data_IF_436197887132
#
_entry.id   IF_436197887132
#
_cell.length_a   1.000
_cell.length_b   1.000
_cell.length_c   1.000
_cell.angle_alpha   90.00
_cell.angle_beta   90.00
_cell.angle_gamma   90.00
#
_symmetry.space_group_name_H-M   'P 1'
#
loop_
_entity.id
_entity.type
_entity.pdbx_description
1 polymer ?
#
# COMPACT_ATOMS: atom_id res chain seq x y z
N UNK A 1 -22.65 7.44 21.02
CA UNK A 1 -22.33 6.28 19.27
C UNK A 1 -23.92 5.91 19.00
N UNK A 2 -24.68 6.41 17.98
CA UNK A 2 -26.07 5.63 18.45
C UNK A 2 -26.03 3.96 17.23
N UNK A 3 -25.39 3.92 16.38
CA UNK A 3 -25.19 2.94 15.33
C UNK A 3 -23.89 2.84 14.88
N UNK A 4 -23.77 1.36 14.82
CA UNK A 4 -22.49 0.80 14.65
C UNK A 4 -22.84 -0.62 14.19
N UNK A 5 -21.90 -1.42 13.48
CA UNK A 5 -21.94 -2.55 12.84
C UNK A 5 -20.73 -2.76 11.67
N UNK A 6 -20.93 -4.13 11.04
CA UNK A 6 -20.18 -4.50 10.14
C UNK A 6 -20.26 -4.08 8.65
N UNK A 7 -19.08 -3.62 7.87
CA UNK A 7 -19.95 -3.47 6.41
C UNK A 7 -20.14 -5.02 5.89
N UNK A 8 -20.33 -6.23 5.92
CA UNK A 8 -20.56 -7.72 5.57
C UNK A 8 -22.02 -7.64 6.29
N UNK A 9 -22.33 -7.39 6.85
CA UNK A 9 -23.89 -7.14 7.48
C UNK A 9 -24.97 -6.13 6.42
N UNK A 10 -23.88 -5.44 6.50
CA UNK A 10 -24.70 -3.93 6.41
C UNK A 10 -23.74 -2.67 5.46
N UNK A 11 -24.65 -2.68 3.83
CA UNK A 11 -23.30 -2.56 2.97
C UNK A 11 -23.29 -0.93 3.28
N UNK A 12 -21.91 -0.23 3.10
CA UNK A 12 -21.96 1.50 3.05
C UNK A 12 -22.96 1.74 2.20
N UNK A 13 -23.76 1.59 0.95
CA UNK A 13 -24.81 1.96 0.70
C UNK A 13 -26.13 1.81 1.36
N UNK A 14 -26.25 0.58 1.62
CA UNK A 14 -27.46 0.63 3.05
C UNK A 14 -27.59 2.07 3.98
N UNK A 15 -25.79 2.10 4.34
CA UNK A 15 -25.80 2.55 5.31
C UNK A 15 -26.02 4.45 5.04
N UNK A 16 -25.51 4.90 3.79
CA UNK A 16 -25.61 6.13 3.39
C UNK A 16 -27.07 6.45 3.01
N UNK A 17 -27.88 4.90 2.38
CA UNK A 17 -28.83 5.05 2.57
C UNK A 17 -30.09 5.38 2.84
N UNK A 18 -29.62 5.05 4.24
CA UNK A 18 -30.59 5.04 5.31
C UNK A 18 -30.53 6.11 6.30
N UNK A 19 -29.12 7.25 6.19
CA UNK A 19 -28.79 8.16 6.93
C UNK A 19 -28.89 9.58 6.15
N UNK A 20 -29.32 8.80 4.78
CA UNK A 20 -30.13 10.00 3.76
C UNK A 20 -31.84 10.27 3.96
N UNK A 21 -32.32 9.18 4.11
CA UNK A 21 -33.63 8.58 4.60
C UNK A 21 -34.29 9.05 5.99
N UNK A 22 -33.42 9.14 7.10
CA UNK A 22 -33.81 9.66 8.13
C UNK A 22 -33.23 11.06 8.35
N UNK A 23 -33.04 11.41 7.25
CA UNK A 23 -32.11 13.09 7.16
C UNK A 23 -30.76 13.57 8.49
N UNK A 24 -30.47 12.24 8.82
CA UNK A 24 -28.91 12.13 9.93
C UNK A 24 -27.97 13.87 9.42
N UNK A 25 -27.91 13.97 10.54
CA UNK A 25 -26.42 14.86 10.91
C UNK A 25 -25.65 14.28 11.45
N UNK A 26 -24.20 14.55 11.06
CA UNK A 26 -23.38 13.96 11.90
C UNK A 26 -22.26 13.49 10.90
N UNK A 27 -21.26 12.26 11.49
CA UNK A 27 -20.01 11.72 10.93
C UNK A 27 -20.45 10.63 11.16
N UNK A 28 -19.78 9.66 9.87
CA UNK A 28 -19.77 8.20 9.79
C UNK A 28 -18.47 7.99 9.77
N UNK A 29 -18.05 7.03 10.59
CA UNK A 29 -16.79 6.60 10.93
C UNK A 29 -16.33 5.13 10.15
N UNK A 30 -15.80 4.86 9.37
CA UNK A 30 -15.16 3.70 8.44
C UNK A 30 -14.31 3.02 8.71
N UNK A 31 -14.14 1.93 9.03
CA UNK A 31 -12.54 1.04 8.96
C UNK A 31 -12.96 0.03 8.36
N UNK A 32 -11.51 -0.10 7.19
CA UNK A 32 -11.99 -1.23 5.99
C UNK A 32 -10.72 -1.14 5.18
N UNK A 33 -10.79 -2.45 4.73
CA UNK A 33 -9.42 -2.85 3.34
C UNK A 33 -10.02 -2.08 2.26
N UNK A 34 -8.96 -1.22 1.93
CA UNK A 34 -8.42 -1.12 0.03
C UNK A 34 -7.52 -1.51 -0.82
N UNK A 35 -8.37 -2.48 -1.30
CA UNK A 35 -7.48 -3.39 -2.27
C UNK A 35 -6.36 -3.01 -2.61
N UNK A 36 -5.40 -3.99 -2.34
CA UNK A 36 -3.54 -3.52 -2.43
C UNK A 36 -2.91 -2.18 -1.83
N UNK A 37 -3.99 -1.67 -1.17
CA UNK A 37 -3.62 -0.50 -0.09
C UNK A 37 -3.58 -0.69 1.66
N UNK A 38 -4.09 -1.80 1.76
CA UNK A 38 -4.37 -2.39 3.28
C UNK A 38 -5.29 -1.61 3.81
N UNK A 39 -5.56 -1.83 5.20
CA UNK A 39 -6.67 -0.92 6.37
C UNK A 39 -6.46 0.45 6.31
N UNK A 40 -7.73 1.00 6.27
CA UNK A 40 -7.70 2.71 6.36
C UNK A 40 -8.88 2.95 6.51
N UNK A 41 -8.21 4.25 7.59
CA UNK A 41 -9.89 5.00 8.24
C UNK A 41 -10.56 5.58 7.47
N UNK A 42 -11.81 5.75 7.15
CA UNK A 42 -12.69 6.88 6.04
C UNK A 42 -13.28 7.64 7.45
N UNK A 43 -13.89 8.83 6.53
CA UNK A 43 -15.21 9.65 7.18
C UNK A 43 -15.89 10.13 6.58
N UNK A 44 -16.97 10.02 5.96
CA UNK A 44 -18.02 10.57 5.54
C UNK A 44 -19.12 11.61 6.85
N UNK A 45 -19.17 12.96 5.92
CA UNK A 45 -19.89 14.04 6.76
C UNK A 45 -21.22 13.94 6.22
N UNK A 46 -22.27 14.30 7.22
CA UNK A 46 -23.05 14.32 6.53
C UNK A 46 -24.16 15.65 7.20
N UNK A 47 -25.02 16.09 6.51
CA UNK A 47 -25.64 17.37 7.03
C UNK A 47 -27.11 17.02 6.37
N UNK A 48 -28.35 17.15 7.64
CA UNK A 48 -30.04 17.15 7.02
C UNK A 48 -29.75 15.52 5.98
N UNK A 49 -29.21 14.77 5.96
CA UNK A 49 -29.21 13.42 5.28
C UNK A 49 -28.14 13.16 4.06
N UNK A 50 -27.58 14.78 3.70
CA UNK A 50 -26.80 14.68 2.76
C UNK A 50 -25.53 15.16 2.45
N UNK A 51 -24.92 14.38 2.07
CA UNK A 51 -23.33 14.10 1.98
C UNK A 51 -22.60 15.19 1.88
N UNK A 52 -22.04 15.58 2.71
CA UNK A 52 -21.24 17.26 2.32
C UNK A 52 -19.89 16.94 2.12
N UNK A 53 -18.92 16.01 2.51
CA UNK A 53 -17.92 15.75 2.38
C UNK A 53 -17.28 14.41 3.30
N UNK A 54 -16.20 13.79 2.32
CA UNK A 54 -15.43 12.75 2.71
C UNK A 54 -14.21 12.57 3.37
N UNK A 55 -13.33 12.03 3.69
CA UNK A 55 -12.16 12.00 3.94
C UNK A 55 -11.68 10.79 4.46
N UNK A 56 -10.12 10.43 3.56
CA UNK A 56 -9.51 9.32 3.63
C UNK A 56 -7.98 9.00 3.44
N UNK A 57 -7.41 9.24 4.13
CA UNK A 57 -5.61 9.09 4.52
C UNK A 57 -5.18 11.22 3.88
N UNK A 58 -4.74 11.17 2.97
CA UNK A 58 -4.81 12.76 2.36
C UNK A 58 -6.00 12.88 0.96
N UNK A 59 -7.02 12.24 0.92
CA UNK A 59 -7.65 12.74 -0.09
C UNK A 59 -9.00 13.00 0.88
N UNK A 60 -10.22 14.12 0.15
CA UNK A 60 -11.17 14.76 0.69
C UNK A 60 -12.20 14.81 -0.64
N UNK A 61 -13.18 15.15 -0.46
CA UNK A 61 -14.72 15.25 -1.15
C UNK A 61 -14.94 13.67 -1.88
N UNK A 62 -15.42 13.83 -3.08
CA UNK A 62 -15.97 12.83 -4.12
C UNK A 62 -14.91 12.05 -3.88
N UNK A 63 -13.55 12.42 -4.73
CA UNK A 63 -11.89 11.45 -4.36
C UNK A 63 -12.25 10.23 -3.30
N UNK A 64 -12.35 10.75 -1.52
CA UNK A 64 -12.24 9.92 -0.79
C UNK A 64 -13.57 9.34 -0.63
N UNK A 65 -14.82 9.47 -0.88
CA UNK A 65 -16.12 8.90 -1.08
C UNK A 65 -15.84 7.55 -1.92
N UNK A 66 -15.61 8.17 -3.21
CA UNK A 66 -15.75 7.00 -3.99
C UNK A 66 -14.64 5.55 -3.80
N UNK A 67 -13.31 6.18 -2.55
CA UNK A 67 -12.37 4.85 -2.45
C UNK A 67 -12.82 4.46 -0.80
N UNK A 68 -13.73 5.33 0.30
CA UNK A 68 -14.79 4.43 0.92
C UNK A 68 -15.56 3.81 0.17
N UNK A 69 -15.94 3.73 -0.47
CA UNK A 69 -16.81 2.67 -1.66
C UNK A 69 -16.38 1.41 -1.95
N UNK A 70 -14.90 1.30 -1.84
CA UNK A 70 -14.23 0.19 -2.65
C UNK A 70 -14.42 -0.50 -1.16
N UNK A 71 -14.25 -0.25 -0.04
CA UNK A 71 -14.43 -1.18 1.64
C UNK A 71 -15.40 -1.75 1.48
N UNK A 72 -15.23 -3.22 0.98
CA UNK A 72 -16.54 -4.41 0.72
C UNK A 72 -16.54 -5.03 2.55
N UNK A 73 -15.55 -4.79 3.24
CA UNK A 73 -15.37 -5.64 4.27
C UNK A 73 -15.09 -4.31 5.29
N UNK A 74 -15.51 -4.53 6.48
CA UNK A 74 -14.98 -3.45 7.54
C UNK A 74 -16.11 -3.38 9.29
N UNK A 75 -15.59 -2.17 9.64
CA UNK A 75 -16.59 -1.56 10.52
C UNK A 75 -16.87 -0.28 10.40
N UNK A 76 -18.31 -0.10 10.83
CA UNK A 76 -18.58 1.37 10.86
C UNK A 76 -19.53 1.76 12.46
N UNK A 77 -18.96 3.22 12.30
CA UNK A 77 -19.69 4.24 13.51
C UNK A 77 -20.40 5.47 13.11
N UNK A 78 -21.49 5.52 13.63
CA UNK A 78 -21.97 7.20 13.57
C UNK A 78 -21.92 7.67 14.61
N UNK A 79 -21.88 9.19 14.67
CA UNK A 79 -21.96 10.07 15.97
C UNK A 79 -22.69 11.74 15.31
N UNK A 80 -23.43 11.60 16.09
CA UNK A 80 -24.46 12.80 15.89
C UNK A 80 -23.52 14.48 16.05
N UNK A 81 -22.10 14.26 16.51
CA UNK A 81 -21.44 15.76 16.12
C UNK A 81 -20.43 15.86 14.71
N UNK A 82 -21.22 16.65 13.95
CA UNK A 82 -20.88 16.94 13.02
C UNK A 82 -19.94 18.68 13.33
N UNK A 83 -18.34 18.65 12.84
CA UNK A 83 -18.18 19.80 13.17
C UNK A 83 -18.01 20.93 12.34
N UNK A 84 -18.38 22.01 13.38
CA UNK A 84 -18.84 23.43 12.85
C UNK A 84 -18.13 24.11 11.78
N UNK A 85 -16.86 23.74 11.50
CA UNK A 85 -16.25 24.34 10.91
C UNK A 85 -16.16 23.52 9.36
N UNK A 86 -16.56 22.56 9.00
CA UNK A 86 -16.67 21.52 8.02
C UNK A 86 -17.40 22.25 7.07
N UNK A 87 -16.97 22.80 5.97
CA UNK A 87 -16.92 22.91 4.92
C UNK A 87 -17.44 22.33 3.88
N UNK A 88 -18.70 22.49 2.90
CA UNK A 88 -19.65 21.31 1.64
C UNK A 88 -18.12 21.33 0.75
N UNK A 89 -17.66 20.34 0.32
CA UNK A 89 -17.11 19.56 -0.42
C UNK A 89 -17.80 19.05 -2.03
N UNK A 90 -18.79 18.45 -1.44
CA UNK A 90 -19.55 17.33 -1.77
C UNK A 90 -21.07 18.14 -2.04
N UNK A 91 -21.39 18.50 -3.78
CA UNK A 91 -22.47 19.29 -3.86
C UNK A 91 -23.73 18.17 -4.39
N UNK A 92 -23.08 16.81 -4.88
CA UNK A 92 -23.98 15.94 -5.52
C UNK A 92 -24.73 15.33 -4.74
N UNK A 93 -26.12 14.80 -5.03
CA UNK A 93 -27.33 14.12 -4.57
C UNK A 93 -26.46 12.71 -4.14
N UNK A 94 -26.94 11.83 -3.37
CA UNK A 94 -26.69 10.67 -2.73
C UNK A 94 -27.21 9.70 -4.27
N UNK A 95 -27.91 9.67 -4.94
CA UNK A 95 -27.92 8.96 -5.86
C UNK A 95 -26.81 9.01 -6.88
N UNK A 96 -26.76 10.08 -7.11
CA UNK A 96 -25.45 10.50 -8.10
C UNK A 96 -23.94 9.70 -8.32
N UNK A 97 -23.81 10.04 -6.68
CA UNK A 97 -22.65 10.17 -5.58
C UNK A 97 -22.42 8.30 -5.91
N UNK A 98 -23.73 7.45 -5.62
CA UNK A 98 -23.47 5.71 -5.01
C UNK A 98 -23.75 5.49 -7.45
N UNK A 99 -24.29 6.24 -8.16
CA UNK A 99 -24.24 5.93 -9.36
C UNK A 99 -22.48 6.01 -10.09
N UNK A 100 -22.41 7.15 -10.09
CA UNK A 100 -20.71 7.21 -10.61
C UNK A 100 -19.75 6.08 -9.58
N UNK A 101 -20.05 6.42 -8.22
CA UNK A 101 -19.15 5.54 -7.28
C UNK A 101 -19.32 3.85 -7.90
N UNK A 102 -20.28 3.08 -8.32
CA UNK A 102 -20.21 1.69 -8.33
C UNK A 102 -19.85 1.96 -10.02
N UNK A 103 -19.73 2.65 -10.70
CA UNK A 103 -18.99 3.04 -11.90
C UNK A 103 -17.52 2.81 -11.81
N UNK A 104 -16.81 3.85 -10.81
CA UNK A 104 -15.81 4.23 -10.54
C UNK A 104 -14.96 2.73 -9.80
N UNK A 105 -16.36 2.05 -8.70
CA UNK A 105 -15.11 0.96 -8.02
C UNK A 105 -15.29 -0.10 -8.92
N UNK A 106 -16.37 -0.30 -9.80
CA UNK A 106 -16.12 -1.60 -11.17
C UNK A 106 -14.35 -1.18 -11.88
N UNK A 107 -14.88 0.11 -12.24
CA UNK A 107 -13.71 0.55 -13.04
C UNK A 107 -11.96 -0.21 -11.82
N UNK A 108 -12.04 0.04 -10.69
CA UNK A 108 -10.72 0.07 -10.01
C UNK A 108 -10.46 -1.10 -9.66
N UNK A 109 -11.73 -1.81 -9.74
CA UNK A 109 -11.35 -3.12 -9.52
C UNK A 109 -10.83 -3.90 -11.16
N UNK A 110 -11.56 -3.97 -11.80
CA UNK A 110 -10.72 -4.59 -13.13
C UNK A 110 -9.74 -3.92 -13.33
N UNK A 111 -9.11 -3.06 -12.75
CA UNK A 111 -7.39 -2.42 -13.33
C UNK A 111 -6.67 -3.52 -12.43
N UNK A 112 -7.11 -3.43 -10.81
CA UNK A 112 -6.40 -3.86 -9.95
C UNK A 112 -6.15 -5.21 -9.94
N UNK A 113 -7.19 -5.84 -10.56
CA UNK A 113 -7.31 -7.59 -10.57
C UNK A 113 -5.91 -7.49 -12.08
N UNK A 114 -5.68 -7.11 -12.69
CA UNK A 114 -4.53 -6.72 -13.70
C UNK A 114 -3.28 -6.47 -12.96
N UNK A 115 -3.16 -5.31 -12.38
CA UNK A 115 -1.89 -5.43 -11.83
C UNK A 115 -1.43 -6.11 -11.19
N UNK A 116 0.14 -6.22 -10.61
CA UNK A 116 1.00 -6.81 -9.72
C UNK A 116 0.75 -5.57 -8.35
N UNK A 117 1.11 -6.22 -7.47
CA UNK A 117 1.43 -5.54 -6.11
C UNK A 117 1.69 -4.40 -6.51
N UNK A 118 0.95 -3.21 -5.84
CA UNK A 118 1.29 -1.92 -6.13
C UNK A 118 3.04 -1.06 -5.56
N UNK A 119 3.35 -2.27 -5.15
CA UNK A 119 4.60 -2.00 -4.26
C UNK A 119 5.72 -2.72 -4.92
N UNK A 120 5.44 -3.17 -6.12
CA UNK A 120 6.50 -3.97 -7.21
C UNK A 120 7.04 -3.01 -7.74
N UNK A 121 8.36 -3.07 -7.98
CA UNK A 121 9.62 -1.68 -8.45
C UNK A 121 9.33 -2.22 -10.18
N UNK A 122 9.32 -1.20 -10.79
CA UNK A 122 9.65 -1.07 -11.87
C UNK A 122 10.46 0.09 -12.50
N UNK A 123 11.16 -0.12 -13.45
CA UNK A 123 12.07 0.28 -14.78
C UNK A 123 11.03 0.52 -15.73
N UNK A 124 11.55 1.75 -16.71
CA UNK A 124 11.62 1.86 -17.78
C UNK A 124 12.53 0.63 -18.80
N UNK A 125 11.92 0.26 -19.90
CA UNK A 125 12.65 -1.11 -20.66
C UNK A 125 13.19 0.14 -21.86
N UNK A 126 14.73 -0.20 -21.24
CA UNK A 126 15.71 0.24 -22.61
C UNK A 126 15.73 -0.62 -24.23
N UNK A 127 14.93 -1.68 -24.16
CA UNK A 127 14.55 -2.27 -25.10
C UNK A 127 12.95 -2.46 -25.34
N UNK A 128 12.27 -1.50 -25.85
CA UNK A 128 11.16 -1.76 -25.95
C UNK A 128 10.85 -1.99 -27.47
N UNK A 129 9.36 -2.98 -27.45
CA UNK A 129 9.32 -3.41 -28.60
C UNK A 129 9.33 -2.40 -29.76
N UNK A 130 9.73 -2.87 -30.92
CA UNK A 130 9.95 -1.76 -32.25
C UNK A 130 8.63 -1.22 -32.72
N UNK A 131 7.08 -1.61 -32.05
CA UNK A 131 6.55 -0.91 -32.47
C UNK A 131 6.96 0.98 -32.49
N UNK A 132 5.88 1.69 -33.33
CA UNK A 132 5.84 3.11 -33.26
C UNK A 132 5.12 3.43 -32.26
N UNK A 133 5.44 3.35 -30.79
CA UNK A 133 5.01 4.12 -29.78
C UNK A 133 4.57 5.43 -29.48
N UNK A 134 3.33 5.93 -29.38
CA UNK A 134 2.72 7.47 -29.54
C UNK A 134 2.29 7.39 -28.35
N UNK A 135 2.53 8.50 -27.09
CA UNK A 135 1.71 8.25 -25.14
C UNK A 135 1.90 9.81 -26.15
N UNK A 136 0.58 10.34 -24.99
CA UNK A 136 0.14 11.39 -24.96
C UNK A 136 0.96 12.30 -23.57
N UNK A 137 0.66 13.15 -23.19
CA UNK A 137 1.56 14.12 -22.43
C UNK A 137 1.22 13.34 -20.53
N UNK A 138 0.51 13.09 -20.27
CA UNK A 138 0.70 12.39 -19.12
C UNK A 138 0.94 10.99 -19.09
N UNK A 139 0.85 9.96 -20.10
CA UNK A 139 1.80 9.12 -20.19
C UNK A 139 3.00 9.05 -20.24
N UNK A 140 3.39 10.18 -21.08
CA UNK A 140 5.13 10.04 -21.16
C UNK A 140 5.29 10.66 -19.56
N UNK A 141 4.68 11.72 -18.75
CA UNK A 141 5.00 12.16 -17.64
C UNK A 141 5.36 10.90 -17.04
N UNK A 142 4.09 10.07 -16.68
CA UNK A 142 4.57 8.60 -15.88
C UNK A 142 5.36 7.44 -15.99
N UNK A 143 5.52 7.68 -17.50
CA UNK A 143 6.53 6.67 -18.01
C UNK A 143 8.20 7.22 -17.27
N UNK A 144 8.06 8.79 -17.80
CA UNK A 144 9.44 9.30 -16.88
C UNK A 144 9.67 8.76 -15.59
N UNK A 145 8.48 8.74 -14.45
CA UNK A 145 8.54 8.57 -13.14
C UNK A 145 9.17 7.29 -13.08
N UNK A 146 9.28 6.59 -13.39
CA UNK A 146 9.90 4.98 -13.65
C UNK A 146 11.27 4.72 -14.23
N UNK A 147 11.94 5.99 -14.95
CA UNK A 147 13.68 5.50 -15.11
C UNK A 147 14.28 5.55 -14.04
N UNK A 148 13.88 5.92 -12.60
CA UNK A 148 15.39 5.00 -11.97
C UNK A 148 14.78 4.20 -10.64
N UNK A 149 13.54 3.58 -11.30
CA UNK A 149 13.15 2.19 -10.28
C UNK A 149 11.96 3.18 -9.20
N UNK A 150 10.90 2.67 -9.42
CA UNK A 150 9.84 3.00 -8.80
C UNK A 150 8.96 1.79 -8.25
N UNK A 151 7.80 1.66 -7.24
CA UNK A 151 6.24 1.22 -7.22
C UNK A 151 5.50 2.10 -7.72
N UNK A 152 4.69 1.69 -8.26
CA UNK A 152 3.09 2.05 -8.55
C UNK A 152 2.77 2.73 -7.67
N UNK A 153 2.66 2.67 -6.13
CA UNK A 153 1.99 3.11 -5.25
C UNK A 153 3.21 4.54 -5.16
N UNK A 154 4.21 5.01 -5.11
CA UNK A 154 4.70 6.24 -5.20
C UNK A 154 5.04 6.74 -6.39
N UNK A 155 4.67 5.98 -7.53
CA UNK A 155 4.44 6.99 -8.46
C UNK A 155 2.59 7.52 -8.10
N UNK A 156 1.85 6.74 -8.15
CA UNK A 156 0.72 7.37 -7.84
C UNK A 156 0.49 8.64 -6.85
N UNK A 157 1.36 8.49 -5.90
CA UNK A 157 1.47 9.51 -4.76
C UNK A 157 1.80 10.51 -5.23
N UNK A 158 2.86 10.54 -6.31
CA UNK A 158 4.07 11.94 -6.53
C UNK A 158 2.86 12.10 -7.69
N UNK A 159 2.41 12.01 -8.49
CA UNK A 159 1.36 12.14 -9.64
C UNK A 159 0.68 12.99 -9.46
N UNK A 160 -0.28 14.36 -9.50
CA UNK A 160 -1.40 15.15 -9.36
C UNK A 160 -1.93 14.65 -10.49
N UNK A 161 -2.48 14.13 -10.70
CA UNK A 161 -3.66 13.60 -11.30
C UNK A 161 -4.50 12.54 -10.83
N UNK A 162 -5.78 12.30 -11.96
CA UNK A 162 -6.69 11.13 -11.04
C UNK A 162 -6.00 9.74 -11.02
N UNK A 163 -6.87 8.97 -9.83
CA UNK A 163 -6.21 7.85 -9.62
C UNK A 163 -6.50 6.72 -10.68
N UNK A 164 -7.53 6.28 -11.23
CA UNK A 164 -7.87 6.13 -12.48
C UNK A 164 -6.69 5.78 -13.24
N UNK A 165 -6.37 7.41 -13.95
CA UNK A 165 -5.77 7.93 -15.03
C UNK A 165 -4.71 6.73 -14.89
N UNK A 166 -4.05 7.11 -13.26
CA UNK A 166 -2.46 6.79 -13.37
C UNK A 166 -2.16 4.89 -13.46
N UNK A 167 -3.58 4.86 -12.75
CA UNK A 167 -3.37 3.05 -12.86
C UNK A 167 -3.75 2.63 -14.19
N UNK A 168 -4.52 3.21 -15.01
CA UNK A 168 -4.84 2.80 -16.57
C UNK A 168 -3.52 2.80 -17.40
N UNK A 169 -3.24 4.31 -17.09
CA UNK A 169 -1.56 4.18 -17.88
C UNK A 169 -0.87 3.37 -17.51
N UNK A 170 -0.57 3.27 -16.22
CA UNK A 170 0.91 1.81 -15.66
C UNK A 170 0.15 0.80 -15.90
N UNK A 171 -0.94 -0.01 -16.12
CA UNK A 171 -1.40 -0.93 -16.65
C UNK A 171 -1.16 -1.08 -18.17
N UNK A 172 -1.27 0.21 -19.17
CA UNK A 172 -1.14 0.21 -20.55
C UNK A 172 0.36 0.52 -20.25
N UNK A 173 1.45 0.56 -19.99
CA UNK A 173 2.94 0.81 -20.08
C UNK A 173 3.52 -0.77 -19.88
N UNK A 174 2.96 -1.39 -19.02
CA UNK A 174 3.44 -2.91 -18.74
C UNK A 174 2.94 -3.50 -19.36
N UNK A 175 1.45 -3.73 -20.19
CA UNK A 175 1.38 -4.24 -21.32
C UNK A 175 2.00 -3.98 -22.53
N UNK A 176 2.37 -2.86 -23.00
CA UNK A 176 3.13 -2.57 -24.18
C UNK A 176 4.55 -2.65 -23.23
N UNK A 177 4.78 -3.08 -22.94
CA UNK A 177 6.44 -3.73 -22.14
C UNK A 177 6.98 -2.45 -22.50
N UNK A 178 6.43 -1.09 -21.79
CA UNK A 178 7.34 -0.29 -21.82
C UNK A 178 8.09 0.23 -19.95
N UNK A 179 7.45 -0.39 -19.28
CA UNK A 179 8.24 -0.52 -18.22
C UNK A 179 8.01 -2.11 -17.69
N UNK A 180 9.10 -2.54 -17.44
CA UNK A 180 9.40 -3.73 -16.80
C UNK A 180 9.51 -3.77 -15.66
N UNK A 181 9.01 -5.13 -15.05
CA UNK A 181 9.71 -5.19 -13.23
C UNK A 181 10.65 -5.09 -13.23
N UNK A 182 11.29 -4.56 -11.82
CA UNK A 182 12.61 -4.67 -12.13
C UNK A 182 13.01 -6.01 -10.99
N UNK A 183 13.68 -7.41 -11.58
CA UNK A 183 14.04 -8.23 -11.36
C UNK A 183 15.43 -7.86 -9.97
N UNK A 184 14.96 -7.49 -8.90
CA UNK A 184 15.97 -7.62 -7.86
C UNK A 184 16.69 -8.79 -7.60
N UNK A 185 17.90 -9.52 -8.04
CA UNK A 185 18.79 -9.92 -7.34
C UNK A 185 18.59 -10.43 -5.86
N UNK A 186 17.40 -11.06 -5.29
CA UNK A 186 17.68 -11.52 -3.86
C UNK A 186 19.01 -11.33 -2.95
N UNK A 187 19.82 -11.74 -3.78
CA UNK A 187 21.32 -11.89 -3.13
C UNK A 187 22.33 -10.24 -3.13
N UNK A 188 22.07 -9.66 -4.16
CA UNK A 188 22.18 -8.07 -3.99
C UNK A 188 21.32 -7.16 -3.33
N UNK A 189 20.42 -8.03 -2.41
CA UNK A 189 19.84 -6.77 -1.51
C UNK A 189 20.57 -6.14 -0.31
N UNK A 190 20.49 -5.20 -0.42
CA UNK A 190 21.24 -4.37 1.69
C UNK A 190 20.41 -4.46 2.29
N UNK A 191 20.42 -5.27 3.00
CA UNK A 191 19.35 -5.17 4.77
C UNK A 191 20.35 -3.75 5.91
N UNK A 192 18.98 -3.58 5.95
CA UNK A 192 19.29 -2.35 7.23
C UNK A 192 18.88 -2.73 8.91
N UNK A 193 19.44 -2.25 9.53
CA UNK A 193 18.46 -2.43 11.05
C UNK A 193 17.31 -1.15 11.57
N UNK A 194 16.11 -2.71 12.02
CA UNK A 194 15.18 -1.47 12.18
C UNK A 194 15.73 -0.41 13.55
N UNK A 195 14.86 0.56 13.27
CA UNK A 195 14.87 2.20 14.56
C UNK A 195 14.87 0.98 15.92
N UNK A 196 14.10 0.39 15.92
CA UNK A 196 14.34 -0.65 17.23
C UNK A 196 15.43 -1.35 17.61
N UNK A 197 16.08 -2.18 16.32
CA UNK A 197 16.85 -2.68 16.67
C UNK A 197 18.77 -2.05 16.87
N UNK A 198 18.29 -0.06 16.64
CA UNK A 198 19.68 0.79 16.49
C UNK A 198 19.91 0.78 18.21
N UNK A 199 19.07 0.92 19.05
CA UNK A 199 19.06 1.01 20.08
C UNK A 199 19.39 -0.01 21.27
N UNK A 200 19.25 -1.29 20.30
CA UNK A 200 19.98 -2.61 21.01
C UNK A 200 21.32 -2.19 20.73
N UNK A 201 21.97 -1.86 19.46
CA UNK A 201 23.69 -1.96 19.17
C UNK A 201 24.08 -0.57 20.00
N UNK A 202 23.64 0.24 20.21
CA UNK A 202 24.00 1.46 20.99
C UNK A 202 24.39 0.97 22.25
N UNK A 203 23.45 0.05 22.91
CA UNK A 203 23.51 -0.56 24.36
C UNK A 203 24.49 -1.53 24.49
N UNK A 204 24.76 -2.34 23.70
CA UNK A 204 25.86 -3.66 23.46
C UNK A 204 27.00 -3.00 24.15
N UNK A 205 27.45 -3.57 25.53
CA UNK A 205 28.45 -3.07 26.11
C UNK A 205 28.26 -4.80 27.07
N UNK A 206 28.61 -5.53 25.58
CA UNK A 206 28.85 -7.00 26.53
C UNK A 206 27.98 -8.12 26.91
N UNK A 207 27.89 -9.46 26.41
CA UNK A 207 26.95 -10.15 26.98
C UNK A 207 25.39 -9.89 28.21
N UNK A 208 24.57 -9.02 27.51
CA UNK A 208 23.22 -9.48 28.20
C UNK A 208 22.35 -10.18 27.04
N UNK A 209 22.22 -11.60 27.04
CA UNK A 209 21.35 -12.08 26.66
C UNK A 209 19.52 -11.15 26.19
N UNK A 210 19.26 -10.53 26.87
CA UNK A 210 18.39 -10.30 26.93
C UNK A 210 17.87 -9.26 25.66
N UNK A 211 19.10 -8.49 25.09
CA UNK A 211 19.14 -7.29 24.11
C UNK A 211 19.42 -8.49 22.43
N UNK A 212 19.46 -9.63 22.48
CA UNK A 212 19.70 -10.54 20.84
C UNK A 212 17.62 -10.20 20.57
N UNK A 213 17.96 -10.27 19.16
CA UNK A 213 16.88 -9.99 18.18
C UNK A 213 15.73 -11.05 18.50
N UNK A 214 16.41 -12.08 18.27
CA UNK A 214 16.04 -13.46 18.57
C UNK A 214 17.06 -14.95 19.41
N UNK A 215 16.07 -16.23 19.79
CA UNK A 215 16.65 -16.74 20.56
C UNK A 215 17.67 -17.89 19.67
N UNK A 216 17.84 -17.49 18.41
CA UNK A 216 18.19 -17.88 17.23
C UNK A 216 19.75 -18.00 17.25
N UNK A 217 20.64 -18.15 17.43
CA UNK A 217 22.53 -17.74 17.51
C UNK A 217 22.90 -17.50 16.32
N UNK A 218 22.71 -18.19 15.48
CA UNK A 218 22.85 -17.81 14.00
C UNK A 218 22.25 -16.51 13.56
N UNK A 219 21.18 -16.52 13.84
CA UNK A 219 20.20 -15.30 13.49
C UNK A 219 20.83 -13.65 14.25
N UNK A 220 21.23 -13.96 14.56
CA UNK A 220 21.82 -13.12 15.70
C UNK A 220 23.31 -12.83 15.63
N UNK A 221 24.18 -13.83 15.42
CA UNK A 221 25.47 -14.03 14.34
C UNK A 221 24.96 -12.62 13.13
N UNK A 222 24.27 -13.26 12.38
CA UNK A 222 23.62 -12.49 11.09
C UNK A 222 23.45 -11.07 11.33
N UNK A 223 22.77 -10.75 12.32
CA UNK A 223 22.25 -9.32 12.52
C UNK A 223 23.41 -8.30 12.87
N UNK A 224 24.35 -8.88 13.71
CA UNK A 224 25.56 -8.36 13.89
C UNK A 224 26.69 -8.16 12.64
N UNK A 225 26.44 -8.84 11.49
CA UNK A 225 27.04 -8.64 10.08
C UNK A 225 26.47 -7.53 8.94
N UNK A 226 25.46 -7.13 9.29
CA UNK A 226 24.50 -6.30 8.72
C UNK A 226 24.71 -4.90 9.57
N UNK A 227 25.36 -4.00 8.30
CA UNK A 227 26.02 -2.31 8.37
C UNK A 227 24.86 -1.47 7.75
N UNK A 228 24.10 -2.00 6.62
CA UNK A 228 23.82 -0.90 5.84
C UNK A 228 24.47 -1.12 4.37
N UNK A 229 25.14 -1.48 4.59
CA UNK A 229 26.13 -0.97 3.42
C UNK A 229 26.96 -2.65 2.74
N UNK A 230 26.78 -3.73 3.09
CA UNK A 230 27.19 -5.04 2.78
C UNK A 230 25.78 -5.75 1.84
N UNK A 231 26.04 -6.47 0.75
CA UNK A 231 24.85 -6.97 0.28
C UNK A 231 24.10 -8.81 0.99
N UNK A 232 23.68 -9.11 0.59
CA UNK A 232 23.22 -10.70 1.31
C UNK A 232 24.19 -11.38 0.75
N UNK A 233 24.54 -11.06 -0.16
CA UNK A 233 26.00 -12.54 -0.86
C UNK A 233 27.15 -11.94 -0.26
N UNK A 234 27.70 -10.95 -0.09
CA UNK A 234 28.48 -10.37 0.84
C UNK A 234 28.88 -10.84 2.32
N UNK A 235 27.72 -10.93 2.99
CA UNK A 235 27.32 -11.20 4.11
C UNK A 235 26.83 -13.14 4.10
N UNK A 236 26.34 -13.20 3.38
CA UNK A 236 26.37 -15.14 2.78
C UNK A 236 28.06 -15.55 2.86
N UNK A 237 29.15 -14.66 1.97
CA UNK A 237 30.19 -15.29 1.42
C UNK A 237 30.94 -15.13 2.76
N UNK A 238 30.95 -13.74 3.70
CA UNK A 238 31.64 -14.07 4.93
C UNK A 238 30.89 -14.95 5.93
N UNK A 239 30.25 -15.10 6.25
CA UNK A 239 29.63 -16.25 6.94
C UNK A 239 29.99 -17.88 6.94
N UNK A 240 29.98 -17.96 5.34
CA UNK A 240 30.13 -19.10 4.64
C UNK A 240 28.64 -19.89 4.82
N UNK A 241 28.00 -19.24 4.33
CA UNK A 241 26.64 -19.68 4.31
C UNK A 241 25.94 -19.81 3.48
N UNK A 242 25.37 -21.29 3.17
CA UNK A 242 24.31 -21.58 2.16
C UNK A 242 23.16 -20.54 1.85
N UNK A 243 22.98 -20.50 0.33
CA UNK A 243 21.68 -19.08 -0.07
C UNK A 243 21.00 -19.43 0.86
N UNK A 244 20.06 -21.17 1.01
CA UNK A 244 18.81 -21.24 1.77
C UNK A 244 18.66 -20.90 3.08
N UNK A 245 20.35 -21.03 3.99
CA UNK A 245 20.40 -20.73 5.16
C UNK A 245 20.25 -19.05 5.59
N UNK A 246 20.98 -18.54 4.73
CA UNK A 246 21.29 -16.62 4.53
C UNK A 246 19.58 -16.91 4.14
N UNK A 247 18.76 -16.71 3.13
CA UNK A 247 17.80 -16.26 3.30
C UNK A 247 16.93 -16.40 4.67
N UNK A 248 17.49 -17.76 5.13
CA UNK A 248 16.21 -18.58 6.34
C UNK A 248 16.50 -17.40 6.84
N UNK A 249 17.65 -17.05 7.62
CA UNK A 249 17.89 -16.04 9.30
C UNK A 249 17.56 -14.58 8.45
N UNK A 250 17.73 -14.42 6.96
CA UNK A 250 17.15 -13.18 6.85
C UNK A 250 16.15 -12.71 6.98
N UNK A 251 14.96 -13.70 6.46
CA UNK A 251 13.76 -13.45 7.03
C UNK A 251 13.31 -14.04 8.26
N UNK A 252 13.85 -14.70 8.69
CA UNK A 252 13.40 -14.43 10.26
C UNK A 252 13.66 -13.49 11.36
N UNK A 253 14.17 -12.87 10.78
CA UNK A 253 15.12 -11.19 11.61
C UNK A 253 13.96 -10.11 11.37
N UNK A 254 13.66 -10.26 9.57
CA UNK A 254 12.50 -9.63 9.19
C UNK A 254 11.08 -9.30 9.96
N UNK A 255 10.77 -11.21 10.11
CA UNK A 255 9.69 -11.58 10.79
C UNK A 255 9.96 -10.81 12.42
N UNK A 256 10.71 -11.03 12.94
CA UNK A 256 10.99 -10.30 14.12
C UNK A 256 11.30 -8.83 14.65
N UNK A 257 11.13 -8.34 13.47
CA UNK A 257 11.05 -6.60 13.32
C UNK A 257 12.78 -6.27 13.70
N UNK A 258 13.62 -7.00 13.08
CA UNK A 258 14.71 -6.51 13.62
C UNK A 258 15.46 -6.01 12.28
N UNK A 259 15.34 -6.56 11.23
CA UNK A 259 16.03 -5.50 10.03
C UNK A 259 14.66 -4.78 9.20
N UNK A 260 14.86 -4.12 8.27
CA UNK A 260 14.07 -3.45 7.69
C UNK A 260 14.96 -3.52 6.35
N UNK A 261 13.85 -3.67 5.18
CA UNK A 261 14.22 -3.64 3.78
C UNK A 261 12.85 -3.03 2.73
N UNK A 262 13.95 -2.31 1.83
CA UNK A 262 12.44 -1.96 0.43
C UNK A 262 12.50 -3.60 0.00
N UNK A 263 11.76 -3.98 0.42
CA UNK A 263 11.46 -5.77 -0.22
C UNK A 263 9.97 -5.59 -0.54
N UNK A 264 9.31 -5.45 -2.06
CA UNK A 264 7.88 -5.60 -2.71
C UNK A 264 7.31 -7.08 -1.98
N UNK A 265 6.12 -7.37 -1.45
CA UNK A 265 5.63 -8.19 -1.04
C UNK A 265 5.91 -9.77 -1.88
N UNK A 266 5.55 -8.94 -3.25
CA UNK A 266 6.21 -10.05 -4.08
C UNK A 266 7.17 -10.62 -4.27
N UNK A 267 8.18 -9.70 -3.71
CA UNK A 267 9.66 -10.46 -3.88
C UNK A 267 10.29 -11.47 -1.96
N UNK A 268 9.25 -10.38 -1.76
CA UNK A 268 9.47 -11.24 0.12
C UNK A 268 8.79 -12.89 -0.28
N UNK A 269 7.22 -12.80 -1.56
CA UNK A 269 6.82 -14.18 -1.27
C UNK A 269 7.44 -14.92 -2.23
N UNK A 270 8.36 -14.29 -2.72
CA UNK A 270 9.33 -15.46 -3.75
C UNK A 270 10.19 -15.81 -3.02
N UNK A 271 10.78 -15.29 -1.56
CA UNK A 271 11.62 -15.76 -1.12
C UNK A 271 11.34 -17.14 -0.29
N UNK A 272 9.91 -16.46 0.63
CA UNK A 272 9.25 -17.99 1.05
C UNK A 272 8.64 -19.05 0.56
N UNK A 273 8.58 -18.70 -1.05
CA UNK A 273 8.38 -19.70 -2.21
C UNK A 273 10.15 -20.83 -2.12
N UNK A 274 10.92 -20.26 -2.19
CA UNK A 274 12.41 -20.47 -2.52
C UNK A 274 12.61 -21.07 -1.31
N UNK A 275 12.28 -20.69 -0.05
CA UNK A 275 12.21 -21.53 0.97
C UNK A 275 11.79 -22.61 1.75
N UNK A 276 10.64 -22.96 0.81
CA UNK A 276 9.79 -24.27 0.94
C UNK A 276 10.06 -25.28 -0.14
N UNK A 277 11.00 -25.18 -1.13
CA UNK A 277 11.41 -26.07 -2.13
C UNK A 277 13.08 -26.23 -1.51
#
# INVERSE_FOLDING_TARGET
>A
MELTGNLKDFTIEDLLKFINLSKRTGVIYIKGNVEKEGEKEGKIFCKDGNIIDAEVGDRSGENAFYVILTMKEGTFSFSKELPKDKSQKINKQLEELLFEGAKQVEVIDDILKKLPSLDTIFRVNPTPPSAKISLNKDEWMILNKFRDGKTIREVKNEVNLNEIDVLRTVLSLINANLIVREEVDIMKIVPEHSDKAKSIIKTYSGLDISLFPTNNVRANNFFFKVDGKKDLETIMNEMKLKRKDTLSLFMLLIKEGALKVRISPSLFNKIEEELKK
#
